data_IF_414627470467
#
_entry.id   IF_414627470467
#
_cell.length_a   1.000
_cell.length_b   1.000
_cell.length_c   1.000
_cell.angle_alpha   90.00
_cell.angle_beta   90.00
_cell.angle_gamma   90.00
#
_symmetry.space_group_name_H-M   'P 1'
#
loop_
_entity.id
_entity.type
_entity.pdbx_description
1 polymer ?
#
# COMPACT_ATOMS: atom_id res chain seq x y z
N UNK A 1 -6.13 -27.95 -11.49
CA UNK A 1 -7.63 -27.56 -10.68
C UNK A 1 -7.68 -26.18 -10.07
N UNK A 2 -8.61 -25.74 -10.88
CA UNK A 2 -9.04 -24.49 -10.24
C UNK A 2 -9.08 -24.63 -8.91
N UNK A 3 -8.05 -23.74 -8.19
CA UNK A 3 -8.18 -23.15 -6.52
C UNK A 3 -9.18 -22.45 -6.57
N UNK A 4 -10.56 -23.18 -5.77
CA UNK A 4 -11.70 -22.20 -4.87
C UNK A 4 -11.06 -21.98 -4.14
N UNK A 5 -10.76 -20.13 -4.47
CA UNK A 5 -10.45 -19.50 -3.60
C UNK A 5 -11.94 -18.47 -2.62
N UNK A 6 -11.84 -18.58 -1.44
CA UNK A 6 -12.79 -18.28 -0.85
C UNK A 6 -13.21 -16.93 -0.43
N UNK A 7 -14.18 -15.64 -1.18
CA UNK A 7 -14.34 -14.68 -0.63
C UNK A 7 -13.48 -14.24 0.21
N UNK A 8 -13.39 -14.52 1.59
CA UNK A 8 -12.72 -14.29 3.09
C UNK A 8 -11.15 -14.28 2.50
N UNK A 9 -10.64 -15.26 1.70
CA UNK A 9 -9.27 -14.98 1.38
C UNK A 9 -9.11 -14.21 0.29
N UNK A 10 -9.62 -14.36 -0.94
CA UNK A 10 -9.44 -12.93 -1.78
C UNK A 10 -9.54 -12.15 -0.87
N UNK A 11 -10.18 -11.38 -0.52
CA UNK A 11 -10.53 -10.42 0.44
C UNK A 11 -9.20 -9.67 1.31
N UNK A 12 -8.72 -10.58 2.16
CA UNK A 12 -7.29 -11.04 2.34
C UNK A 12 -5.75 -10.67 2.08
N UNK A 13 -6.00 -11.55 1.02
CA UNK A 13 -5.08 -11.32 -0.16
C UNK A 13 -5.19 -9.85 -0.39
N UNK A 14 -6.33 -9.25 -0.97
CA UNK A 14 -6.33 -7.64 -1.63
C UNK A 14 -5.88 -6.90 -0.50
N UNK A 15 -6.11 -6.90 0.81
CA UNK A 15 -5.95 -6.00 2.34
C UNK A 15 -4.68 -6.07 2.16
N UNK A 16 -3.99 -7.34 2.19
CA UNK A 16 -2.61 -7.48 2.73
C UNK A 16 -1.57 -6.40 1.25
N UNK A 17 -2.08 -6.63 0.20
CA UNK A 17 -1.25 -6.51 -0.83
C UNK A 17 -1.27 -4.83 -0.62
N UNK A 18 -2.61 -3.95 -0.10
CA UNK A 18 -2.66 -2.55 0.09
C UNK A 18 -1.81 -2.25 1.24
N UNK A 19 -1.82 -2.97 2.36
CA UNK A 19 -1.74 -2.53 3.53
C UNK A 19 0.11 -2.53 3.25
N UNK A 20 0.85 -3.78 2.89
CA UNK A 20 2.05 -3.61 2.27
C UNK A 20 2.54 -2.39 1.77
N UNK A 21 1.96 -2.12 0.43
CA UNK A 21 2.23 -1.04 -0.53
C UNK A 21 2.19 0.14 0.25
N UNK A 22 1.01 0.22 1.18
CA UNK A 22 0.78 1.94 2.01
C UNK A 22 1.81 2.18 3.04
N UNK A 23 2.18 0.85 3.66
CA UNK A 23 3.28 1.04 4.59
C UNK A 23 4.60 1.86 3.96
N UNK A 24 5.11 0.85 2.28
CA UNK A 24 6.11 1.05 1.71
C UNK A 24 6.28 2.67 1.15
N UNK A 25 4.98 3.02 0.82
CA UNK A 25 5.54 4.29 -0.34
C UNK A 25 4.80 5.25 0.77
N UNK A 26 4.57 5.31 2.17
CA UNK A 26 4.71 6.16 3.01
C UNK A 26 5.81 6.30 3.86
N UNK A 27 6.69 5.03 3.91
CA UNK A 27 8.42 5.32 4.03
C UNK A 27 8.91 6.37 3.64
N UNK A 28 8.42 5.44 1.69
CA UNK A 28 9.54 6.42 0.93
C UNK A 28 9.22 8.00 0.82
N UNK A 29 8.29 8.03 1.06
CA UNK A 29 7.82 10.00 1.73
C UNK A 29 8.16 10.26 2.95
N UNK A 30 8.59 9.68 4.12
CA UNK A 30 8.55 9.85 5.28
C UNK A 30 10.36 10.23 5.03
N UNK A 31 10.93 9.42 4.78
CA UNK A 31 12.57 9.54 3.83
C UNK A 31 12.68 10.86 3.28
N UNK A 32 12.05 11.05 2.74
CA UNK A 32 11.75 12.97 1.52
C UNK A 32 11.59 13.60 2.15
N UNK A 33 10.93 13.44 3.39
CA UNK A 33 10.76 14.24 4.04
C UNK A 33 11.49 14.75 5.50
N UNK A 34 12.04 13.64 5.95
CA UNK A 34 13.20 13.61 6.77
C UNK A 34 14.53 14.65 6.22
N UNK A 35 14.96 14.25 4.82
CA UNK A 35 15.88 14.68 4.43
C UNK A 35 15.55 16.71 4.43
N UNK A 36 14.22 16.75 3.55
CA UNK A 36 13.85 17.99 3.64
C UNK A 36 13.96 18.49 5.42
N UNK A 37 13.58 18.09 6.07
CA UNK A 37 13.07 18.84 7.91
C UNK A 37 14.71 19.38 8.16
N UNK A 38 15.93 18.28 7.56
CA UNK A 38 17.12 18.50 8.26
C UNK A 38 17.33 19.93 7.30
N UNK A 39 17.93 20.13 6.12
CA UNK A 39 18.35 20.72 5.18
C UNK A 39 17.33 22.01 4.50
N UNK A 40 16.13 22.24 5.01
CA UNK A 40 15.40 22.85 3.74
C UNK A 40 14.25 23.45 4.75
N UNK A 41 13.27 22.81 5.38
CA UNK A 41 12.09 22.73 5.60
C UNK A 41 11.44 22.16 6.94
N UNK A 42 11.89 22.43 8.03
CA UNK A 42 11.18 21.90 9.25
C UNK A 42 10.10 21.73 9.22
N UNK A 43 9.08 22.28 8.39
CA UNK A 43 7.53 22.09 8.35
C UNK A 43 6.75 20.90 6.92
N UNK A 44 8.53 20.80 6.41
CA UNK A 44 8.21 19.02 5.22
C UNK A 44 7.04 18.09 5.85
N UNK A 45 7.75 17.56 6.98
CA UNK A 45 6.50 16.51 7.54
C UNK A 45 5.32 16.90 7.77
N UNK A 46 4.97 17.97 8.33
CA UNK A 46 3.97 18.62 8.53
C UNK A 46 2.93 18.75 7.10
N UNK A 47 3.54 19.05 6.54
CA UNK A 47 3.03 19.23 4.84
C UNK A 47 2.66 17.68 4.02
N UNK A 48 3.62 16.96 4.22
CA UNK A 48 3.55 15.36 4.38
C UNK A 48 2.17 14.79 5.10
N UNK A 49 1.94 14.99 5.82
CA UNK A 49 0.88 14.34 6.70
C UNK A 49 -0.34 15.39 6.60
N UNK A 50 -0.36 16.55 5.84
CA UNK A 50 -1.58 17.47 5.43
C UNK A 50 -2.51 16.71 4.44
N UNK A 51 -1.23 16.08 3.48
CA UNK A 51 -2.06 14.96 2.39
C UNK A 51 -2.69 13.79 3.02
N UNK A 52 -2.55 13.36 3.89
CA UNK A 52 -3.20 12.23 4.57
C UNK A 52 -4.40 12.39 5.48
N UNK A 53 -5.10 14.34 5.10
CA UNK A 53 -6.07 14.59 5.95
C UNK A 53 -5.40 14.63 7.68
N UNK A 54 -4.18 14.26 8.15
CA UNK A 54 -3.71 14.13 9.48
C UNK A 54 -3.03 15.68 9.84
N UNK A 55 -3.35 15.89 10.99
CA UNK A 55 -2.38 17.13 11.42
C UNK A 55 -1.44 16.41 12.53
N UNK A 56 0.04 16.67 11.73
CA UNK A 56 0.74 16.13 12.48
C UNK A 56 1.80 17.27 12.87
N UNK A 57 1.90 17.28 14.88
CA UNK A 57 2.58 17.92 15.23
C UNK A 57 4.07 17.43 15.48
N UNK A 58 5.14 17.67 15.51
CA UNK A 58 6.75 17.55 15.91
C UNK A 58 7.89 19.01 16.26
N UNK A 59 8.61 18.51 17.05
CA UNK A 59 9.49 19.39 17.13
C UNK A 59 11.08 19.60 16.51
N UNK A 60 11.27 18.41 15.43
CA UNK A 60 12.49 18.31 15.68
C UNK A 60 12.86 16.63 14.37
N UNK A 61 13.75 16.49 13.55
CA UNK A 61 13.74 15.87 12.86
C UNK A 61 13.36 14.02 13.44
N UNK A 62 13.89 13.59 14.92
CA UNK A 62 13.58 12.36 15.75
C UNK A 62 11.97 12.19 15.91
N UNK A 63 11.84 13.60 16.68
CA UNK A 63 10.18 13.44 16.88
C UNK A 63 9.11 13.43 15.92
N UNK A 64 9.58 13.73 14.81
CA UNK A 64 9.14 13.39 13.20
C UNK A 64 9.04 12.17 13.02
N UNK A 65 10.05 11.35 13.08
CA UNK A 65 10.17 10.07 12.39
C UNK A 65 9.51 9.21 13.66
N UNK A 66 9.55 9.25 14.87
CA UNK A 66 8.40 9.05 16.40
C UNK A 66 7.03 9.19 15.94
N UNK A 67 6.63 10.10 15.51
CA UNK A 67 4.89 10.89 15.47
C UNK A 67 4.55 10.46 14.40
N UNK A 68 5.14 9.94 13.07
CA UNK A 68 5.16 9.12 11.76
C UNK A 68 5.10 7.94 11.57
N UNK A 69 5.92 7.35 12.67
CA UNK A 69 5.77 6.08 12.48
C UNK A 69 5.01 5.36 13.31
N UNK A 70 5.02 5.96 14.43
CA UNK A 70 4.19 5.28 15.80
C UNK A 70 3.41 6.33 16.25
N UNK A 71 3.00 7.23 15.57
CA UNK A 71 2.23 8.28 16.40
C UNK A 71 0.67 7.85 16.48
N UNK A 72 0.18 8.59 17.06
CA UNK A 72 -1.65 8.38 17.50
C UNK A 72 -2.33 8.94 16.30
N UNK A 73 -2.47 8.14 15.44
CA UNK A 73 -3.29 8.74 14.03
C UNK A 73 -3.58 7.34 12.80
N UNK A 74 -4.50 8.11 11.80
CA UNK A 74 -4.96 6.87 10.80
C UNK A 74 -3.68 5.85 10.00
N UNK A 75 -2.83 7.13 9.51
CA UNK A 75 -1.55 6.92 9.02
C UNK A 75 -0.74 5.34 9.73
N UNK A 76 -0.41 5.25 10.90
CA UNK A 76 0.38 4.65 11.99
C UNK A 76 1.10 3.27 11.36
N UNK A 77 2.08 3.33 11.22
CA UNK A 77 2.45 2.01 10.33
C UNK A 77 2.63 1.29 10.94
N UNK A 78 2.17 1.17 12.26
CA UNK A 78 2.81 -0.33 13.25
C UNK A 78 1.13 -1.01 13.10
N UNK A 79 0.51 -0.04 13.45
CA UNK A 79 -0.83 -0.36 13.09
C UNK A 79 -1.18 -0.80 12.09
N UNK A 80 -0.47 -0.23 10.85
CA UNK A 80 -1.10 -1.17 9.67
C UNK A 80 -0.48 -2.39 8.99
N UNK A 81 0.68 -2.84 10.25
CA UNK A 81 1.45 -3.64 10.00
C UNK A 81 0.73 -4.63 11.29
N UNK A 82 -0.37 -4.32 12.11
CA UNK A 82 -0.77 -5.31 12.26
C UNK A 82 -1.72 -6.01 11.44
N UNK A 83 -2.82 -5.10 11.00
CA UNK A 83 -3.93 -5.43 9.78
C UNK A 83 -2.98 -6.47 9.12
N UNK A 84 -1.92 -5.92 8.32
CA UNK A 84 -1.12 -7.01 7.20
C UNK A 84 -0.81 -8.29 7.85
N UNK A 85 -0.47 -8.87 8.98
CA UNK A 85 -0.13 -9.80 10.07
C UNK A 85 -1.55 -10.68 9.42
N UNK A 86 -2.62 -9.86 10.33
CA UNK A 86 -3.57 -10.80 10.24
C UNK A 86 -4.39 -10.97 8.71
N UNK A 87 -4.38 -10.50 8.22
CA UNK A 87 -4.40 -10.99 6.74
C UNK A 87 -3.55 -11.61 5.96
N UNK A 88 -2.39 -11.62 6.65
CA UNK A 88 -0.81 -12.34 6.30
C UNK A 88 -1.58 -14.23 7.33
N UNK A 89 -2.33 -14.12 8.22
CA UNK A 89 -2.56 -15.16 9.09
C UNK A 89 -3.59 -16.24 8.28
N UNK A 90 -4.56 -15.58 7.78
CA UNK A 90 -5.83 -15.93 7.38
C UNK A 90 -5.72 -16.32 5.89
N UNK A 91 -4.82 -15.92 4.91
CA UNK A 91 -4.52 -16.17 4.13
C UNK A 91 -3.12 -17.06 4.00
N UNK A 92 -2.28 -17.80 4.98
CA UNK A 92 -1.58 -18.50 5.21
C UNK A 92 -1.13 -19.55 4.28
N UNK A 93 -1.80 -20.36 3.84
CA UNK A 93 -2.24 -21.73 2.67
C UNK A 93 -1.79 -21.14 1.47
N UNK A 94 -1.80 -19.54 0.81
CA UNK A 94 -1.76 -18.83 -0.38
C UNK A 94 -0.79 -18.33 -0.68
N UNK A 95 0.18 -18.41 0.95
CA UNK A 95 1.02 -17.25 0.86
C UNK A 95 2.67 -18.20 0.96
N UNK A 96 3.57 -18.71 0.27
CA UNK A 96 4.72 -18.25 0.17
C UNK A 96 5.41 -18.76 1.77
N UNK A 97 6.13 -19.87 2.40
CA UNK A 97 7.09 -19.36 3.59
C UNK A 97 8.22 -18.34 3.59
N UNK A 98 8.32 -18.00 2.66
CA UNK A 98 9.32 -17.23 2.39
C UNK A 98 8.86 -15.42 2.37
N UNK A 99 8.21 -14.91 1.75
CA UNK A 99 7.01 -14.28 1.53
C UNK A 99 6.07 -13.91 3.27
N UNK A 100 5.41 -15.10 3.73
CA UNK A 100 5.47 -15.53 5.16
C UNK A 100 6.00 -14.79 6.23
N UNK A 101 7.59 -15.26 6.01
CA UNK A 101 8.75 -14.98 6.99
C UNK A 101 9.36 -13.50 6.98
N UNK A 102 9.30 -12.99 5.89
CA UNK A 102 9.56 -11.75 5.28
C UNK A 102 8.09 -10.67 6.36
N UNK A 103 7.43 -10.83 6.09
CA UNK A 103 6.39 -10.22 6.79
C UNK A 103 6.05 -10.14 8.48
N UNK A 104 6.27 -11.30 8.76
CA UNK A 104 6.86 -11.62 10.37
C UNK A 104 7.66 -11.06 10.65
N UNK A 105 8.75 -11.30 10.35
CA UNK A 105 9.94 -10.32 10.47
C UNK A 105 9.36 -8.67 10.54
N UNK A 106 8.67 -8.24 9.55
CA UNK A 106 8.88 -6.81 9.48
C UNK A 106 7.25 -6.67 10.20
N UNK A 107 6.38 -7.24 10.97
CA UNK A 107 5.60 -7.16 12.24
C UNK A 107 6.74 -6.89 13.13
N UNK A 108 7.39 -7.77 13.71
CA UNK A 108 8.60 -7.80 14.39
C UNK A 108 9.33 -6.64 14.55
N UNK A 109 9.58 -6.09 13.51
CA UNK A 109 10.32 -4.95 13.76
C UNK A 109 9.52 -3.43 14.06
N UNK A 110 8.16 -3.62 13.24
CA UNK A 110 7.63 -2.38 14.10
C UNK A 110 6.42 -2.51 15.46
N UNK A 111 6.82 -3.66 15.64
CA UNK A 111 6.08 -3.57 17.30
C UNK A 111 7.23 -3.44 18.27
N UNK A 112 8.60 -3.67 17.45
CA UNK A 112 9.69 -3.44 18.44
C UNK A 112 10.23 -1.55 18.39
N UNK A 113 9.80 -1.14 17.54
CA UNK A 113 9.64 0.27 17.27
C UNK A 113 8.76 1.08 18.01
N UNK A 114 7.44 0.18 18.01
CA UNK A 114 6.48 0.81 18.75
C UNK A 114 6.11 0.77 20.09
N UNK A 115 6.81 0.10 20.63
CA UNK A 115 7.02 -0.43 21.87
C UNK A 115 8.48 -0.32 22.74
N UNK A 116 9.39 0.64 21.95
CA UNK A 116 10.28 1.11 22.66
C UNK A 116 10.28 2.77 22.94
N UNK A 117 11.13 3.12 23.98
CA UNK A 117 11.52 4.41 24.34
C UNK A 117 12.47 4.89 23.73
N UNK A 118 13.56 4.51 23.11
CA UNK A 118 14.13 4.79 22.05
C UNK A 118 14.20 5.36 21.07
N UNK A 119 14.39 6.15 20.33
CA UNK A 119 14.30 6.95 19.38
C UNK A 119 14.09 6.30 17.86
N UNK A 120 13.57 6.26 17.10
CA UNK A 120 13.42 5.65 15.65
C UNK A 120 14.82 5.74 15.15
N UNK A 121 15.97 5.23 14.89
CA UNK A 121 17.11 5.07 13.45
C UNK A 121 16.63 5.25 12.69
N UNK A 122 16.83 5.96 11.90
CA UNK A 122 16.88 5.89 10.02
C UNK A 122 17.39 4.39 9.41
N UNK A 123 18.32 3.69 10.04
CA UNK A 123 18.48 2.09 10.03
C UNK A 123 17.16 1.07 9.96
N UNK A 124 16.42 1.70 10.77
CA UNK A 124 15.09 0.86 10.76
C UNK A 124 14.01 0.88 9.92
N UNK A 125 13.78 2.54 9.14
CA UNK A 125 13.43 2.54 7.43
C UNK A 125 13.64 1.55 6.36
N UNK A 126 15.25 1.96 6.64
CA UNK A 126 16.05 0.58 5.39
C UNK A 126 15.60 -0.45 6.21
N UNK A 127 15.84 -1.12 6.93
CA UNK A 127 15.26 -2.09 7.12
C UNK A 127 13.94 -2.64 6.89
N UNK A 128 12.98 -1.85 7.22
CA UNK A 128 11.78 -2.19 7.02
C UNK A 128 11.31 -2.26 4.97
N UNK A 129 12.29 -1.32 4.56
CA UNK A 129 12.04 -1.27 2.88
C UNK A 129 12.77 -2.22 2.26
N UNK A 130 13.89 -2.86 3.32
CA UNK A 130 14.33 -4.04 2.70
C UNK A 130 13.61 -5.54 2.92
N UNK A 131 13.22 -5.56 3.82
CA UNK A 131 12.06 -6.94 3.89
C UNK A 131 10.81 -6.63 2.70
N UNK A 132 10.43 -5.22 2.74
CA UNK A 132 9.21 -5.21 1.98
C UNK A 132 9.65 -5.43 0.54
N UNK A 133 11.12 -5.24 0.23
CA UNK A 133 11.61 -5.40 -1.10
C UNK A 133 11.55 -6.96 -1.35
N UNK A 134 12.18 -8.00 -0.22
CA UNK A 134 12.09 -9.18 -0.13
C UNK A 134 10.33 -9.75 -0.49
N UNK A 135 9.40 -9.04 0.66
CA UNK A 135 8.27 -9.53 0.27
C UNK A 135 8.01 -9.98 -1.44
N UNK A 136 8.17 -8.18 -2.11
CA UNK A 136 7.63 -8.28 -3.29
C UNK A 136 8.47 -9.12 -4.50
N UNK A 137 10.02 -9.20 -4.31
CA UNK A 137 11.03 -9.91 -4.69
C UNK A 137 10.55 -11.33 -4.92
N UNK A 138 9.99 -12.29 -3.69
CA UNK A 138 9.74 -13.40 -3.50
C UNK A 138 8.52 -13.84 -4.42
N UNK A 139 7.46 -12.77 -4.37
CA UNK A 139 5.93 -12.35 -4.76
C UNK A 139 6.32 -12.88 -6.35
N UNK A 140 6.76 -12.03 -7.18
CA UNK A 140 7.49 -11.56 -8.30
C UNK A 140 7.95 -12.64 -9.06
N UNK A 141 9.34 -13.45 -8.55
CA UNK A 141 9.88 -14.61 -8.78
C UNK A 141 9.04 -16.08 -8.74
N UNK A 142 7.84 -16.00 -8.68
CA UNK A 142 6.98 -16.88 -8.77
C UNK A 142 6.52 -17.31 -10.05
N UNK A 143 6.85 -18.44 -10.02
CA UNK A 143 6.87 -19.19 -11.98
C UNK A 143 6.22 -19.34 -12.90
N UNK A 144 5.40 -19.91 -11.83
CA UNK A 144 3.90 -20.34 -11.92
C UNK A 144 2.68 -19.19 -10.80
N UNK A 145 1.70 -18.17 -11.08
CA UNK A 145 0.91 -17.21 -11.10
C UNK A 145 -0.55 -18.15 -10.74
N UNK A 146 -1.24 -18.27 -9.46
CA UNK A 146 -1.81 -18.73 -9.00
C UNK A 146 -3.14 -17.73 -9.00
N UNK A 147 -4.39 -18.11 -8.98
CA UNK A 147 -5.55 -16.93 -8.61
C UNK A 147 -5.12 -16.03 -7.77
N UNK A 148 -4.51 -16.85 -6.14
CA UNK A 148 -4.31 -16.03 -4.98
C UNK A 148 -3.46 -15.03 -5.59
N UNK A 149 -2.58 -14.79 -5.73
CA UNK A 149 -1.22 -14.32 -6.73
C UNK A 149 -1.90 -12.65 -6.71
N UNK A 150 -3.11 -13.12 -7.74
CA UNK A 150 -3.61 -11.77 -8.67
C UNK A 150 -4.30 -10.70 -7.71
N UNK A 151 -5.03 -10.88 -6.66
CA UNK A 151 -5.75 -10.84 -5.30
C UNK A 151 -4.51 -10.07 -4.58
N UNK A 152 -3.57 -10.45 -4.47
CA UNK A 152 -2.44 -9.39 -3.54
C UNK A 152 -1.89 -8.84 -4.76
N UNK A 153 -1.36 -9.13 -5.91
CA UNK A 153 -0.64 -7.88 -6.64
C UNK A 153 -1.93 -6.97 -6.97
N UNK A 154 -3.28 -7.53 -6.88
CA UNK A 154 -4.12 -6.35 -7.22
C UNK A 154 -4.31 -5.20 -6.29
N UNK A 155 -4.19 -5.81 -4.77
CA UNK A 155 -4.25 -5.04 -3.65
C UNK A 155 -2.98 -3.80 -3.76
N UNK A 156 -1.88 -4.66 -4.03
CA UNK A 156 -0.86 -3.35 -4.33
C UNK A 156 -1.05 -2.69 -5.42
N UNK A 157 -1.86 -2.72 -6.51
CA UNK A 157 -2.06 -1.89 -7.23
C UNK A 157 -2.52 -0.50 -7.24
N UNK A 158 -3.98 -1.08 -6.71
CA UNK A 158 -4.94 0.01 -6.15
C UNK A 158 -4.71 0.70 -5.31
N UNK A 159 -3.47 0.02 -4.22
CA UNK A 159 -3.23 0.94 -2.72
C UNK A 159 -1.64 2.01 -3.82
N UNK A 160 -1.23 1.78 -4.81
CA UNK A 160 -0.52 2.83 -5.72
C UNK A 160 -1.15 3.67 -6.30
N UNK A 161 -2.65 3.52 -7.25
CA UNK A 161 -3.19 4.30 -7.72
C UNK A 161 -3.55 5.78 -6.72
N UNK A 162 -4.44 4.79 -5.57
CA UNK A 162 -4.48 5.78 -4.30
C UNK A 162 -3.81 6.95 -3.92
N UNK A 163 -2.32 6.34 -3.69
CA UNK A 163 -1.31 6.81 -3.10
C UNK A 163 -0.55 8.30 -4.28
N UNK A 164 -1.02 7.82 -5.70
CA UNK A 164 -0.37 8.49 -6.83
C UNK A 164 -1.32 9.74 -7.00
N UNK A 165 -2.38 9.55 -7.02
CA UNK A 165 -3.83 10.48 -7.08
C UNK A 165 -3.30 11.67 -5.68
N UNK A 166 -3.25 11.02 -4.75
CA UNK A 166 -2.81 12.21 -3.62
C UNK A 166 -1.87 12.71 -3.87
N UNK A 167 -0.79 12.17 -4.15
CA UNK A 167 0.16 12.91 -4.24
C UNK A 167 0.73 13.88 -5.49
N UNK A 168 -0.12 13.41 -6.20
CA UNK A 168 0.32 14.81 -7.62
C UNK A 168 1.42 14.03 -8.25
N UNK A 169 1.51 12.88 -8.55
CA UNK A 169 2.34 11.96 -9.24
C UNK A 169 2.10 11.64 -10.77
N UNK A 170 2.58 11.37 -11.43
CA UNK A 170 2.82 11.54 -13.20
C UNK A 170 1.42 10.72 -13.60
N UNK A 171 0.74 11.29 -14.34
CA UNK A 171 -0.84 11.01 -14.89
C UNK A 171 -0.55 9.70 -15.62
N UNK A 172 0.60 9.84 -16.75
CA UNK A 172 0.79 8.67 -17.15
C UNK A 172 1.52 7.06 -16.81
N UNK A 173 2.26 7.79 -15.85
CA UNK A 173 2.41 6.06 -14.95
C UNK A 173 0.97 5.69 -14.29
N UNK A 174 0.44 6.43 -13.97
CA UNK A 174 -0.83 5.98 -13.15
C UNK A 174 -2.01 5.44 -14.37
N UNK A 175 -1.94 6.01 -15.60
CA UNK A 175 -2.65 5.64 -16.47
C UNK A 175 -2.42 3.95 -16.32
N UNK A 176 -0.72 3.73 -17.21
CA UNK A 176 -0.47 2.37 -17.26
C UNK A 176 -0.87 1.18 -16.12
N UNK A 177 -0.64 1.64 -14.63
CA UNK A 177 -0.90 0.91 -13.66
C UNK A 177 -2.45 0.77 -13.83
N UNK A 178 -3.41 1.68 -13.86
CA UNK A 178 -5.00 1.13 -13.98
C UNK A 178 -5.14 -0.03 -15.39
N UNK A 179 -3.87 0.05 -16.55
CA UNK A 179 -4.51 -0.71 -17.81
C UNK A 179 -3.82 -1.86 -17.01
N UNK A 180 -2.94 -2.03 -16.08
CA UNK A 180 -2.52 -3.57 -15.43
C UNK A 180 -3.96 -4.52 -14.53
N UNK A 181 -3.98 -3.21 -13.71
CA UNK A 181 -5.42 -3.06 -12.91
C UNK A 181 -6.43 -4.28 -13.53
N UNK A 182 -6.68 -3.22 -14.70
CA UNK A 182 -8.34 -4.05 -15.54
C UNK A 182 -7.06 -5.19 -16.75
N UNK A 183 -6.02 -5.35 -17.38
CA UNK A 183 -5.43 -6.75 -16.95
C UNK A 183 -6.03 -7.81 -16.06
N UNK A 184 -5.72 -7.48 -14.74
CA UNK A 184 -5.79 -8.56 -13.76
C UNK A 184 -7.35 -8.70 -13.71
N UNK A 185 -8.30 -7.71 -13.54
CA UNK A 185 -9.49 -8.10 -13.30
C UNK A 185 -10.06 -9.07 -14.71
N UNK A 186 -9.99 -9.20 -16.30
CA UNK A 186 -9.72 -9.88 -17.04
C UNK A 186 -9.15 -11.07 -16.46
N UNK A 187 -7.94 -11.32 -16.41
CA UNK A 187 -7.62 -12.64 -15.62
C UNK A 187 -8.67 -13.31 -14.59
N UNK A 188 -8.73 -12.67 -13.66
CA UNK A 188 -9.64 -13.23 -12.59
C UNK A 188 -10.86 -13.05 -12.82
N UNK A 189 -11.68 -12.91 -13.99
CA UNK A 189 -12.88 -13.09 -14.16
C UNK A 189 -12.83 -13.00 -16.32
N UNK A 190 -13.21 -13.65 -16.83
CA UNK A 190 -12.51 -13.67 -18.21
C UNK A 190 -14.06 -12.62 -18.97
N UNK A 191 -15.10 -12.93 -18.38
CA UNK A 191 -16.45 -11.92 -18.31
C UNK A 191 -16.27 -10.79 -18.25
N UNK A 192 -15.03 -10.27 -17.95
CA UNK A 192 -15.46 -8.52 -16.95
C UNK A 192 -15.28 -7.80 -18.30
N UNK A 193 -16.32 -7.38 -19.07
CA UNK A 193 -16.58 -6.49 -19.41
C UNK A 193 -16.66 -5.35 -19.40
N UNK A 194 -16.07 -4.03 -19.04
CA UNK A 194 -16.14 -2.40 -18.42
C UNK A 194 -14.88 -1.82 -19.72
N UNK A 195 -15.20 -1.45 -20.82
CA UNK A 195 -14.08 -0.17 -21.26
C UNK A 195 -13.90 0.54 -20.21
N UNK A 196 -12.31 1.28 -20.05
CA UNK A 196 -11.91 2.01 -19.39
C UNK A 196 -12.50 3.42 -20.13
N UNK A 197 -13.40 3.73 -19.59
CA UNK A 197 -13.88 5.13 -20.31
C UNK A 197 -13.74 6.17 -19.15
N UNK A 198 -13.06 6.41 -18.28
CA UNK A 198 -12.83 7.29 -17.27
C UNK A 198 -11.72 8.08 -17.40
N UNK A 199 -10.20 7.67 -17.45
CA UNK A 199 -9.29 8.68 -18.12
C UNK A 199 -8.98 9.27 -19.46
N UNK A 200 -9.95 8.97 -20.30
CA UNK A 200 -10.06 9.65 -21.49
C UNK A 200 -10.66 11.21 -21.98
N UNK A 201 -11.58 11.19 -20.79
CA UNK A 201 -12.57 12.61 -20.38
C UNK A 201 -11.96 13.35 -19.31
N UNK A 202 -11.14 13.26 -18.69
CA UNK A 202 -10.66 13.72 -17.49
C UNK A 202 -9.70 14.79 -17.12
N UNK A 203 -8.87 14.85 -18.27
CA UNK A 203 -7.56 15.29 -18.29
C UNK A 203 -7.91 17.10 -18.91
N UNK A 204 -9.31 17.68 -18.14
CA UNK A 204 -9.14 19.20 -18.13
C UNK A 204 -9.78 19.65 -16.88
N UNK A 205 -10.43 19.17 -15.86
CA UNK A 205 -10.40 19.89 -14.23
C UNK A 205 -9.88 18.87 -13.11
N UNK A 206 -9.18 19.01 -12.71
CA UNK A 206 -8.35 19.12 -11.27
C UNK A 206 -9.35 19.17 -10.36
N UNK A 207 -10.44 18.24 -10.22
CA UNK A 207 -11.04 18.37 -9.19
C UNK A 207 -11.25 17.26 -8.40
N UNK A 208 -11.11 17.25 -6.82
CA UNK A 208 -10.98 16.45 -5.74
C UNK A 208 -11.85 15.62 -5.82
N UNK A 209 -13.20 15.27 -6.84
CA UNK A 209 -14.47 14.79 -7.02
C UNK A 209 -14.05 13.90 -7.99
N UNK A 210 -13.21 14.08 -8.81
CA UNK A 210 -12.86 13.24 -9.96
C UNK A 210 -11.50 12.23 -9.72
N UNK A 211 -11.06 12.18 -8.51
CA UNK A 211 -9.97 11.67 -7.83
C UNK A 211 -10.78 10.08 -7.32
N UNK A 212 -11.80 11.17 -6.42
CA UNK A 212 -12.86 9.88 -5.78
C UNK A 212 -13.44 9.18 -6.44
N UNK A 213 -14.23 9.76 -7.35
CA UNK A 213 -14.99 8.91 -8.52
C UNK A 213 -13.64 7.34 -9.15
N UNK A 214 -13.05 7.86 -9.50
CA UNK A 214 -11.97 7.06 -10.00
C UNK A 214 -11.71 5.88 -8.69
N UNK A 215 -11.43 6.13 -7.37
CA UNK A 215 -10.88 4.91 -6.94
C UNK A 215 -12.52 4.42 -6.22
N UNK A 216 -13.67 4.83 -6.15
CA UNK A 216 -14.87 4.20 -5.91
C UNK A 216 -14.80 3.83 -7.00
N UNK A 217 -15.14 4.03 -8.18
CA UNK A 217 -15.17 2.48 -8.98
C UNK A 217 -14.28 1.36 -9.18
N UNK A 218 -13.36 1.67 -9.19
CA UNK A 218 -12.18 0.59 -8.29
C UNK A 218 -12.74 -0.65 -7.77
N UNK A 219 -13.25 0.30 -6.46
CA UNK A 219 -13.80 -0.51 -5.44
C UNK A 219 -14.76 -1.56 -5.36
N UNK A 220 -15.61 -0.99 -6.55
CA UNK A 220 -16.69 -1.37 -6.57
C UNK A 220 -16.19 -2.05 -7.56
N UNK A 221 -15.60 -2.39 -8.42
CA UNK A 221 -14.90 -3.32 -8.97
C UNK A 221 -14.27 -4.85 -8.67
N UNK A 222 -13.13 -4.13 -7.43
CA UNK A 222 -12.98 -5.75 -6.85
C UNK A 222 -14.22 -6.01 -5.77
N UNK A 223 -14.75 -5.40 -5.23
CA UNK A 223 -16.06 -6.01 -4.28
C UNK A 223 -16.75 -6.85 -5.42
N UNK A 224 -17.28 -6.44 -6.62
CA UNK A 224 -17.79 -7.28 -7.49
C UNK A 224 -17.10 -8.75 -7.54
N UNK A 225 -15.57 -8.55 -8.02
CA UNK A 225 -14.81 -9.66 -8.06
C UNK A 225 -14.51 -10.77 -7.04
N UNK A 226 -14.86 -10.21 -5.45
CA UNK A 226 -14.68 -11.12 -4.38
C UNK A 226 -16.40 -11.27 -3.89
N UNK A 227 -17.42 -11.21 -4.12
CA UNK A 227 -18.64 -11.70 -3.78
C UNK A 227 -19.14 -12.75 -4.48
N UNK A 228 -18.60 -12.58 -6.16
CA UNK A 228 -18.35 -13.85 -6.74
C UNK A 228 -17.94 -15.39 -6.47
#
# INVERSE_FOLDING_TARGET
>A
MKQLLTANVATNLYWLGRYIERIELTLFEINKAYDKIIDVDKNAGVKLYQKFNIELKYTGVLDFLDKAIKGEHAANLANLMVYARENTIIARPYIDSSTFGEIIELHTLFQKISNSTENIDYKDIDTALSLISEIWGAHEKRGHRKCSDYFFKLGKLIEEVDFRLRFDKNEETTKHIIDDIYTIFKILDPNFDEKIDTLQKQSQNKDTNVQQNLMDDLYKKVNALIVE
#
